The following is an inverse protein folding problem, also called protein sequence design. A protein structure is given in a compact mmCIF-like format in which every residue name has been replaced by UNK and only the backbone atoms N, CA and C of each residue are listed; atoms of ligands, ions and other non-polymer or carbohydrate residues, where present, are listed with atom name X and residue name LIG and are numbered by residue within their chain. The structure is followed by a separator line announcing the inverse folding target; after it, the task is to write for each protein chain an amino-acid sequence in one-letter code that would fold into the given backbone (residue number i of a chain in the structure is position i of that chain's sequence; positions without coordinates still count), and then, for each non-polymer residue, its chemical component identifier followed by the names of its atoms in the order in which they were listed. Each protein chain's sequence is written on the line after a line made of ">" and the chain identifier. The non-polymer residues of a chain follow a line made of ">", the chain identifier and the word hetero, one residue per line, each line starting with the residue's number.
data_IF_716315543490
#
_entry.id   IF_716315543490
#
_cell.length_a   1.000
_cell.length_b   1.000
_cell.length_c   1.000
_cell.angle_alpha   90.00
_cell.angle_beta   90.00
_cell.angle_gamma   90.00
#
_symmetry.space_group_name_H-M   'P 1'
#
loop_
_entity.id
_entity.type
_entity.pdbx_description
1 polymer ?
#
# COMPACT_ATOMS: atom_id res chain seq x y z
N UNK A 1 14.96 -28.28 7.32
CA UNK A 1 13.33 -28.41 7.40
C UNK A 1 12.74 -29.05 8.28
N UNK A 2 12.85 -30.38 7.57
CA UNK A 2 12.20 -31.47 8.64
C UNK A 2 12.65 -31.76 10.16
N UNK A 3 13.84 -31.89 10.16
CA UNK A 3 14.79 -32.38 11.73
C UNK A 3 14.32 -30.90 12.67
N UNK A 4 13.71 -29.40 12.38
CA UNK A 4 13.65 -28.27 12.74
C UNK A 4 12.08 -28.15 13.30
N UNK A 5 11.31 -29.32 13.07
CA UNK A 5 9.75 -28.78 12.93
C UNK A 5 8.80 -27.49 12.16
N UNK A 6 10.04 -26.76 11.04
CA UNK A 6 9.55 -25.95 10.19
C UNK A 6 8.53 -25.79 9.15
N UNK A 7 7.58 -25.52 9.42
CA UNK A 7 6.78 -25.60 8.21
C UNK A 7 6.53 -24.51 7.52
N UNK A 8 6.78 -24.54 5.76
CA UNK A 8 5.95 -22.93 5.40
C UNK A 8 4.71 -22.45 5.61
N UNK A 9 4.10 -21.85 5.60
CA UNK A 9 2.98 -21.25 5.63
C UNK A 9 2.63 -21.07 4.37
N UNK A 10 2.21 -21.45 3.78
CA UNK A 10 1.80 -21.39 1.85
C UNK A 10 0.08 -21.74 1.94
N UNK A 11 -0.57 -20.04 1.72
CA UNK A 11 -1.96 -20.26 1.61
C UNK A 11 -2.48 -20.10 0.24
N UNK A 12 -3.12 -20.84 -0.49
CA UNK A 12 -3.76 -20.78 -1.04
C UNK A 12 -4.27 -19.61 -2.00
N UNK A 13 -3.94 -18.64 -3.08
CA UNK A 13 -4.50 -17.06 -3.67
C UNK A 13 -5.79 -17.59 -3.89
N UNK A 14 -6.60 -16.34 -2.88
CA UNK A 14 -8.26 -16.20 -3.36
C UNK A 14 -8.25 -15.50 -4.55
N UNK A 15 -8.93 -15.84 -5.66
CA UNK A 15 -8.93 -15.50 -6.93
C UNK A 15 -10.67 -14.58 -7.22
N UNK A 16 -10.40 -13.42 -7.12
CA UNK A 16 -11.52 -12.40 -7.27
C UNK A 16 -12.17 -12.84 -8.49
N UNK A 17 -13.03 -12.43 -8.61
CA UNK A 17 -14.22 -12.66 -9.66
C UNK A 17 -14.25 -11.32 -10.62
N UNK A 18 -14.45 -11.46 -12.08
CA UNK A 18 -14.29 -10.68 -12.88
C UNK A 18 -15.58 -9.69 -12.96
N UNK A 19 -15.60 -8.61 -12.77
CA UNK A 19 -16.73 -7.92 -13.11
C UNK A 19 -16.80 -7.46 -14.13
N UNK A 20 -17.88 -7.26 -15.36
CA UNK A 20 -17.89 -6.72 -16.62
C UNK A 20 -18.08 -5.64 -16.69
N UNK A 21 -17.19 -4.14 -17.46
CA UNK A 21 -17.60 -3.33 -17.76
C UNK A 21 -17.88 -2.17 -17.75
N UNK A 22 -17.29 -1.16 -16.86
CA UNK A 22 -17.35 0.19 -17.42
C UNK A 22 -16.24 0.92 -17.87
N UNK A 23 -16.13 1.87 -19.09
CA UNK A 23 -15.18 2.30 -20.37
C UNK A 23 -15.19 4.03 -19.03
N UNK A 24 -13.78 3.83 -18.43
CA UNK A 24 -13.76 5.53 -17.86
C UNK A 24 -12.43 5.31 -18.23
N UNK A 25 -12.42 6.94 -18.57
CA UNK A 25 -11.51 7.74 -19.29
C UNK A 25 -10.17 7.84 -18.81
N UNK A 26 -8.91 7.46 -19.13
CA UNK A 26 -7.93 6.91 -19.25
C UNK A 26 -6.83 7.55 -18.68
N UNK A 27 -6.66 7.44 -17.13
CA UNK A 27 -5.17 7.81 -16.82
C UNK A 27 -4.13 6.77 -17.80
N UNK A 28 -3.00 7.72 -17.59
CA UNK A 28 -1.59 7.29 -18.44
C UNK A 28 -1.11 6.36 -17.39
N UNK A 29 -0.52 4.98 -17.83
CA UNK A 29 0.59 4.40 -16.80
C UNK A 29 2.20 4.93 -16.80
N UNK A 30 2.24 5.85 -15.99
CA UNK A 30 3.34 6.74 -16.29
C UNK A 30 4.71 6.01 -15.54
N UNK A 31 4.33 4.55 -14.51
CA UNK A 31 5.45 3.97 -14.44
C UNK A 31 5.91 3.00 -15.39
N UNK A 32 4.94 2.30 -16.42
CA UNK A 32 5.12 1.56 -17.29
C UNK A 32 6.04 0.55 -17.08
N UNK A 33 5.47 -0.34 -15.61
CA UNK A 33 6.91 -0.95 -14.91
C UNK A 33 8.37 -1.02 -14.34
N UNK A 34 8.37 0.28 -14.55
CA UNK A 34 10.37 1.15 -14.33
C UNK A 34 9.22 1.64 -12.44
N UNK A 35 9.93 0.64 -11.51
CA UNK A 35 10.21 0.89 -10.30
C UNK A 35 11.15 1.42 -9.72
N UNK A 36 11.89 1.35 -10.37
CA UNK A 36 13.31 2.20 -10.15
C UNK A 36 13.27 3.25 -9.51
N UNK A 37 13.78 4.03 -8.91
CA UNK A 37 13.82 5.73 -8.25
C UNK A 37 15.39 5.75 -7.57
N UNK A 38 15.60 7.03 -7.59
CA UNK A 38 16.71 7.52 -7.29
C UNK A 38 16.88 8.10 -5.64
N UNK A 39 15.80 8.78 -5.53
CA UNK A 39 15.31 9.10 -4.21
C UNK A 39 14.37 9.34 -3.47
N UNK A 40 13.69 9.65 -2.12
CA UNK A 40 12.63 9.38 -1.45
C UNK A 40 11.63 10.24 -2.05
N UNK A 41 10.19 9.88 -2.31
CA UNK A 41 9.06 10.66 -2.54
C UNK A 41 9.52 10.64 -4.12
N UNK A 42 9.81 9.92 -4.78
CA UNK A 42 9.80 10.16 -6.38
C UNK A 42 8.28 9.24 -6.81
N UNK A 43 8.22 8.21 -6.41
CA UNK A 43 7.22 7.49 -6.95
C UNK A 43 6.71 6.73 -5.67
N UNK A 44 5.20 6.31 -5.51
CA UNK A 44 4.69 6.24 -4.52
C UNK A 44 3.85 4.84 -5.27
N UNK A 45 2.90 4.17 -4.31
CA UNK A 45 2.45 3.59 -5.09
C UNK A 45 0.95 2.80 -4.16
N UNK A 46 0.11 2.80 -4.25
CA UNK A 46 -0.96 2.99 -3.38
C UNK A 46 -2.47 1.80 -4.39
N UNK A 47 -2.98 1.21 -2.83
CA UNK A 47 -3.76 -0.42 -2.88
C UNK A 47 -4.70 -0.29 -1.84
N UNK A 48 -5.89 -0.83 -2.13
CA UNK A 48 -6.61 -1.30 -1.00
C UNK A 48 -6.83 -2.70 -0.25
N UNK A 49 -6.39 -3.11 0.39
CA UNK A 49 -6.65 -4.31 0.84
C UNK A 49 -7.70 -4.63 1.74
N UNK A 50 -8.00 -5.92 1.90
CA UNK A 50 -9.57 -6.80 2.68
C UNK A 50 -8.74 -7.05 3.68
N UNK A 51 -9.77 -6.94 5.12
CA UNK A 51 -9.50 -7.15 6.26
C UNK A 51 -10.92 -7.62 6.47
N UNK A 52 -10.58 -9.24 7.54
CA UNK A 52 -11.47 -9.57 8.02
C UNK A 52 -11.86 -9.37 9.28
N UNK A 53 -12.84 -8.93 9.82
CA UNK A 53 -13.58 -9.03 11.53
C UNK A 53 -14.39 -9.80 11.91
N UNK A 54 -14.46 -10.57 13.12
CA UNK A 54 -15.85 -11.21 13.47
C UNK A 54 -17.14 -10.43 13.74
N UNK A 55 -17.26 -9.39 14.20
CA UNK A 55 -18.35 -8.34 14.58
C UNK A 55 -18.52 -7.56 13.41
N UNK A 56 -17.55 -6.84 12.83
CA UNK A 56 -17.50 -5.79 11.56
C UNK A 56 -17.70 -6.43 9.90
N UNK A 57 -17.35 -7.82 9.77
CA UNK A 57 -17.12 -8.00 8.65
C UNK A 57 -16.06 -7.83 7.87
N UNK A 58 -15.87 -7.72 6.61
CA UNK A 58 -15.46 -6.47 5.72
C UNK A 58 -14.86 -5.28 6.07
N UNK A 59 -13.68 -5.05 6.86
CA UNK A 59 -12.49 -3.79 6.39
C UNK A 59 -11.57 -3.38 5.57
N UNK A 60 -11.25 -2.19 5.45
CA UNK A 60 -10.33 -1.81 4.20
C UNK A 60 -9.33 -0.93 5.19
N UNK A 61 -8.11 -1.74 4.45
CA UNK A 61 -6.81 -0.73 4.64
C UNK A 61 -6.33 -0.35 3.47
N UNK A 62 -6.53 1.06 2.84
CA UNK A 62 -5.90 1.77 1.96
C UNK A 62 -4.35 2.17 2.44
N UNK A 63 -3.35 2.15 1.45
CA UNK A 63 -1.91 2.24 1.77
C UNK A 63 -1.03 2.67 0.86
N UNK A 64 -0.41 3.31 1.09
CA UNK A 64 0.58 4.23 0.57
C UNK A 64 2.38 3.74 0.67
N UNK A 65 2.83 3.04 -0.26
CA UNK A 65 4.31 2.78 -0.29
C UNK A 65 5.14 3.98 -0.91
N UNK A 66 6.10 4.02 -0.22
CA UNK A 66 7.46 4.87 -1.23
C UNK A 66 8.51 3.32 -1.77
N UNK A 67 8.06 3.75 -2.98
CA UNK A 67 9.23 2.91 -4.29
C UNK A 67 10.86 2.61 -3.42
N UNK A 68 11.29 3.84 -3.09
CA UNK A 68 12.58 4.15 -2.96
C UNK A 68 12.97 3.42 -1.42
N UNK A 69 12.30 3.89 -0.58
CA UNK A 69 12.40 3.17 0.85
C UNK A 69 11.57 2.23 1.48
N UNK A 70 11.16 1.71 0.37
CA UNK A 70 9.97 0.43 0.57
C UNK A 70 9.14 0.72 2.24
N UNK A 71 9.49 1.96 2.92
CA UNK A 71 8.41 2.54 4.04
C UNK A 71 6.66 2.96 3.64
N UNK A 72 5.84 2.18 4.44
CA UNK A 72 4.77 2.77 4.38
C UNK A 72 4.63 4.12 4.97
N UNK A 73 4.39 4.97 4.08
CA UNK A 73 4.79 5.94 4.09
C UNK A 73 3.13 6.53 4.56
N UNK A 74 1.83 6.16 4.32
CA UNK A 74 0.41 6.75 4.31
C UNK A 74 -0.34 5.64 4.54
N UNK A 75 -1.59 5.41 5.37
CA UNK A 75 -2.24 4.46 4.82
C UNK A 75 -3.86 5.12 6.30
N UNK A 76 -4.45 4.19 5.84
CA UNK A 76 -6.16 4.75 6.68
C UNK A 76 -6.62 3.65 6.35
N UNK A 77 -7.74 3.23 7.56
CA UNK A 77 -8.21 1.65 7.84
C UNK A 77 -9.93 2.41 8.08
N UNK A 78 -10.55 1.61 7.51
CA UNK A 78 -11.97 2.35 7.64
C UNK A 78 -13.08 0.66 7.30
N UNK A 79 -14.36 0.93 8.11
CA UNK A 79 -15.02 -0.09 7.58
C UNK A 79 -15.93 0.05 6.32
N UNK A 80 -15.68 1.35 5.72
CA UNK A 80 -16.06 1.35 4.08
C UNK A 80 -15.18 1.08 3.02
N UNK A 81 -15.31 1.45 2.04
CA UNK A 81 -14.50 1.27 0.88
C UNK A 81 -14.88 2.36 0.00
N UNK A 82 -14.64 3.75 0.57
CA UNK A 82 -15.35 4.49 -0.07
C UNK A 82 -14.13 5.75 -0.52
N UNK A 83 -14.38 6.56 -1.33
CA UNK A 83 -13.25 7.85 -1.82
C UNK A 83 -12.39 8.53 -0.49
N UNK A 84 -13.28 8.52 0.68
CA UNK A 84 -12.53 8.99 2.02
C UNK A 84 -11.82 8.05 2.10
N UNK A 85 -11.44 6.80 2.85
CA UNK A 85 -10.30 6.21 2.67
C UNK A 85 -8.78 6.35 1.94
N UNK A 86 -8.83 6.54 1.03
CA UNK A 86 -8.22 6.40 0.15
C UNK A 86 -7.50 8.23 -0.22
N UNK A 87 -8.26 9.14 0.54
CA UNK A 87 -7.58 10.83 0.87
C UNK A 87 -7.17 10.41 1.97
N UNK A 88 -7.78 10.32 3.45
CA UNK A 88 -7.39 10.09 4.70
C UNK A 88 -5.63 9.59 4.41
N UNK A 89 -5.70 8.28 3.71
CA UNK A 89 -4.42 7.27 3.03
C UNK A 89 -2.97 8.74 2.74
N UNK A 90 -3.56 9.48 1.58
CA UNK A 90 -2.71 10.07 0.90
C UNK A 90 -2.51 11.43 1.50
N UNK A 91 -3.41 12.26 2.48
CA UNK A 91 -3.46 13.10 3.46
C UNK A 91 -2.44 13.03 4.33
N UNK A 92 -2.51 11.55 4.76
CA UNK A 92 -1.72 11.09 6.32
C UNK A 92 0.06 11.20 5.52
N UNK A 93 0.10 10.63 4.29
CA UNK A 93 1.39 10.68 3.70
C UNK A 93 1.97 12.28 3.48
N UNK A 94 1.48 12.77 3.09
CA UNK A 94 1.50 13.98 2.83
C UNK A 94 2.09 14.58 4.18
N UNK A 95 1.31 14.57 4.76
CA UNK A 95 1.78 15.56 6.59
C UNK A 95 2.84 14.34 6.71
N UNK A 96 3.20 12.96 6.90
CA UNK A 96 4.26 12.73 7.15
C UNK A 96 5.41 13.25 6.61
N UNK A 97 5.64 13.03 4.84
CA UNK A 97 6.56 12.57 4.40
C UNK A 97 6.99 14.34 3.68
N UNK A 98 6.12 15.74 3.92
CA UNK A 98 5.71 16.91 3.10
C UNK A 98 7.27 16.59 1.74
N UNK A 99 6.41 16.40 0.99
CA UNK A 99 7.43 15.91 -0.20
C UNK A 99 7.58 17.11 -0.99
N UNK A 100 8.53 18.03 -1.25
CA UNK A 100 8.61 19.23 -2.05
C UNK A 100 8.67 19.36 -3.24
N UNK A 101 8.74 17.69 -3.77
CA UNK A 101 8.61 17.70 -5.64
C UNK A 101 8.08 17.08 -6.36
N UNK A 102 7.44 17.15 -7.07
CA UNK A 102 6.47 16.91 -8.49
C UNK A 102 7.06 15.07 -7.72
N UNK A 103 5.62 14.06 -7.27
CA UNK A 103 6.20 12.68 -7.21
C UNK A 103 5.23 12.11 -8.48
N UNK A 104 5.12 11.19 -8.46
CA UNK A 104 4.19 10.15 -9.12
C UNK A 104 3.66 9.29 -8.22
N UNK A 105 1.91 9.22 -8.16
CA UNK A 105 1.33 8.20 -7.61
C UNK A 105 0.69 7.56 -8.35
N UNK A 106 1.52 6.03 -8.31
CA UNK A 106 0.33 5.42 -9.21
C UNK A 106 -0.63 4.06 -8.22
N UNK A 107 -1.67 3.85 -8.72
CA UNK A 107 -2.98 2.68 -8.48
C UNK A 107 -3.46 2.26 -9.42
N UNK A 108 -4.08 0.88 -8.85
CA UNK A 108 -5.10 0.42 -9.65
C UNK A 108 -6.21 2.04 -10.01
N UNK A 109 -7.14 0.93 -10.96
CA UNK A 109 -8.16 1.69 -11.47
C UNK A 109 -9.29 1.40 -10.96
N UNK A 110 -8.98 0.99 -9.38
CA UNK A 110 -9.94 1.42 -8.73
C UNK A 110 -11.13 2.34 -8.84
N UNK A 111 -12.49 2.42 -8.22
CA UNK A 111 -13.27 3.58 -8.54
C UNK A 111 -13.07 4.72 -7.55
N UNK A 112 -11.88 4.25 -6.09
CA UNK A 112 -11.69 5.13 -5.48
C UNK A 112 -10.85 6.22 -6.03
N UNK A 113 -10.32 5.47 -6.67
CA UNK A 113 -8.47 6.28 -7.40
C UNK A 113 -8.99 7.23 -8.52
N UNK A 114 -10.37 6.59 -8.86
CA UNK A 114 -10.33 7.07 -10.01
C UNK A 114 -11.55 8.35 -10.36
N UNK A 115 -12.13 8.88 -9.08
CA UNK A 115 -13.08 9.07 -8.48
C UNK A 115 -12.44 10.99 -8.60
N UNK A 116 -13.43 12.00 -8.90
CA UNK A 116 -13.04 13.19 -8.85
C UNK A 116 -12.13 13.95 -7.56
N UNK A 117 -12.85 13.64 -6.36
CA UNK A 117 -12.18 13.97 -5.38
C UNK A 117 -10.52 13.79 -5.10
N UNK A 118 -10.51 12.12 -5.71
CA UNK A 118 -9.03 11.98 -5.52
C UNK A 118 -8.02 12.36 -6.25
N UNK A 119 -8.93 12.92 -7.69
CA UNK A 119 -8.19 13.54 -8.84
C UNK A 119 -7.38 14.65 -8.12
N UNK A 120 -8.08 15.52 -7.86
CA UNK A 120 -8.41 16.67 -7.39
C UNK A 120 -7.57 16.92 -6.17
N UNK A 121 -7.44 16.39 -5.33
CA UNK A 121 -6.71 16.17 -3.84
C UNK A 121 -5.05 16.24 -4.42
N UNK A 122 -4.79 14.81 -5.51
CA UNK A 122 -3.47 14.74 -6.09
C UNK A 122 -2.91 15.69 -6.79
N UNK A 123 -3.85 16.19 -7.97
CA UNK A 123 -3.46 17.20 -8.48
C UNK A 123 -3.34 18.57 -7.49
N UNK A 124 -3.75 18.74 -6.57
CA UNK A 124 -4.00 20.30 -5.84
C UNK A 124 -2.24 20.11 -5.36
N UNK A 125 -1.95 18.70 -4.61
CA UNK A 125 -0.54 18.72 -4.03
C UNK A 125 0.85 18.33 -5.14
N UNK A 126 -0.02 18.82 -6.40
CA UNK A 126 1.60 18.87 -7.32
C UNK A 126 1.80 17.78 -7.78
N UNK A 127 0.92 16.87 -7.39
CA UNK A 127 1.50 15.16 -8.05
C UNK A 127 1.30 14.85 -9.05
N UNK A 128 1.43 13.89 -9.75
CA UNK A 128 1.37 13.11 -11.44
C UNK A 128 0.62 11.55 -10.97
N UNK A 129 -0.58 11.39 -11.30
CA UNK A 129 -1.38 10.63 -11.24
C UNK A 129 -0.79 9.30 -12.12
N UNK A 130 -0.62 7.92 -12.17
CA UNK A 130 -0.82 7.05 -12.47
C UNK A 130 -0.97 5.63 -12.42
N UNK A 131 -1.76 4.95 -13.80
CA UNK A 131 -2.94 4.17 -13.61
C UNK A 131 -2.14 2.67 -14.20
N UNK A 132 -2.48 1.57 -13.51
CA UNK A 132 -1.72 0.34 -14.17
C UNK A 132 -2.76 0.39 -14.97
N UNK A 133 -2.11 -0.69 -16.41
CA UNK A 133 -2.94 -0.83 -17.40
C UNK A 133 -4.27 -2.14 -17.09
N UNK A 134 -5.77 -1.89 -17.58
CA UNK A 134 -6.26 -2.51 -17.30
C UNK A 134 -5.98 -4.06 -17.36
N UNK A 135 -6.44 -5.08 -16.23
CA UNK A 135 -5.65 -6.62 -16.34
C UNK A 135 -4.41 -6.89 -16.04
N UNK A 136 -3.38 -5.88 -15.94
CA UNK A 136 -2.44 -6.08 -15.80
C UNK A 136 -1.73 -5.85 -13.97
N UNK A 137 -1.61 -6.74 -13.21
CA UNK A 137 -1.55 -6.96 -12.09
C UNK A 137 -0.10 -6.79 -11.55
N UNK A 138 0.75 -7.14 -12.76
CA UNK A 138 2.06 -6.64 -12.88
C UNK A 138 2.53 -5.00 -12.48
N UNK A 139 1.70 -3.97 -12.66
CA UNK A 139 1.87 -2.78 -12.69
C UNK A 139 2.00 -2.28 -11.55
N UNK A 140 1.21 -3.00 -10.38
CA UNK A 140 1.07 -2.26 -8.96
C UNK A 140 2.06 -3.54 -8.06
N UNK A 141 2.45 -4.29 -8.73
CA UNK A 141 3.43 -5.79 -7.79
C UNK A 141 3.97 -4.99 -6.48
N UNK A 142 4.57 -3.75 -6.60
CA UNK A 142 5.31 -3.42 -5.36
C UNK A 142 4.31 -3.60 -4.07
N UNK A 143 3.14 -2.87 -4.12
CA UNK A 143 2.43 -2.47 -3.21
C UNK A 143 1.47 -3.93 -2.89
N UNK A 144 1.39 -4.79 -4.04
CA UNK A 144 0.93 -5.94 -3.51
C UNK A 144 1.47 -6.98 -3.03
N UNK A 145 3.17 -6.64 -3.04
CA UNK A 145 4.37 -7.41 -2.00
C UNK A 145 3.96 -7.45 -0.78
N UNK A 146 4.14 -5.88 -0.63
CA UNK A 146 3.76 -5.60 0.83
C UNK A 146 2.03 -6.11 1.46
N UNK A 147 0.84 -6.26 0.53
CA UNK A 147 -0.12 -6.46 1.65
C UNK A 147 -0.11 -8.20 1.47
N UNK A 148 0.89 -9.09 0.66
CA UNK A 148 1.04 -10.10 0.90
C UNK A 148 1.84 -10.32 1.91
N UNK A 149 2.59 -9.39 2.10
CA UNK A 149 3.64 -9.54 3.55
C UNK A 149 2.88 -9.39 4.98
N UNK A 150 1.94 -8.17 4.61
CA UNK A 150 0.67 -7.75 5.89
C UNK A 150 0.08 -9.26 6.03
N UNK A 151 -0.79 -9.68 4.96
CA UNK A 151 -1.46 -10.92 4.96
C UNK A 151 -0.80 -12.32 5.86
N UNK A 152 0.32 -12.46 5.38
CA UNK A 152 1.04 -13.58 5.73
C UNK A 152 1.35 -13.22 7.51
N UNK A 153 2.35 -12.33 7.61
CA UNK A 153 3.07 -11.86 8.56
C UNK A 153 1.87 -11.33 9.85
N UNK A 154 0.97 -10.75 9.67
CA UNK A 154 0.29 -10.36 10.44
C UNK A 154 -1.27 -10.98 10.50
N UNK A 155 -2.16 -10.64 9.07
CA UNK A 155 -3.58 -10.81 9.27
C UNK A 155 -4.02 -12.30 9.49
N UNK A 156 -3.33 -13.21 8.58
CA UNK A 156 -3.69 -14.63 9.06
C UNK A 156 -2.71 -15.19 10.23
N UNK A 157 -2.08 -14.37 11.01
CA UNK A 157 -1.79 -14.80 12.58
C UNK A 157 -2.59 -14.59 13.25
N UNK A 158 -3.30 -13.52 13.33
CA UNK A 158 -4.43 -13.19 14.27
C UNK A 158 -6.24 -13.56 13.88
N UNK A 159 -6.74 -13.58 14.35
CA UNK A 159 -8.11 -12.90 14.81
C UNK A 159 -8.68 -12.03 15.16
N UNK A 160 -8.79 -11.50 14.11
CA UNK A 160 -9.62 -9.74 14.57
C UNK A 160 -10.95 -9.91 15.25
N UNK A 161 -11.09 -9.59 16.51
CA UNK A 161 -12.33 -9.51 17.44
C UNK A 161 -13.78 -8.39 16.79
N UNK A 162 -13.07 -7.27 16.39
CA UNK A 162 -13.60 -6.31 15.45
C UNK A 162 -12.44 -5.16 15.35
N UNK A 163 -13.30 -3.86 14.51
CA UNK A 163 -12.54 -2.56 13.68
C UNK A 163 -11.14 -2.30 14.80
N UNK A 164 -11.62 -2.28 16.12
CA UNK A 164 -10.61 -1.43 17.12
C UNK A 164 -9.25 -2.34 17.38
N UNK A 165 -9.53 -3.74 17.33
CA UNK A 165 -8.93 -4.72 18.00
C UNK A 165 -7.92 -4.64 16.55
N UNK A 166 -8.89 -5.06 15.42
CA UNK A 166 -7.83 -4.94 13.64
C UNK A 166 -6.78 -3.19 13.72
N UNK A 167 -7.33 -2.46 13.83
CA UNK A 167 -7.20 -1.23 13.57
C UNK A 167 -5.77 -0.85 14.43
N UNK A 168 -6.02 -1.41 15.83
CA UNK A 168 -4.67 -1.39 16.88
C UNK A 168 -3.24 -2.27 16.42
N UNK A 169 -3.89 -3.64 15.96
CA UNK A 169 -2.88 -4.70 15.54
C UNK A 169 -2.17 -4.21 13.68
N UNK A 170 -2.92 -3.48 13.14
CA UNK A 170 -2.32 -2.72 12.20
C UNK A 170 -1.53 -1.69 12.15
N UNK A 171 -1.92 -1.37 13.13
CA UNK A 171 -1.16 0.24 13.03
C UNK A 171 0.73 -0.61 13.68
N UNK A 172 0.21 -1.59 14.66
CA UNK A 172 1.61 -1.89 15.91
C UNK A 172 2.24 -2.87 14.73
N UNK A 173 1.47 -3.86 13.55
CA UNK A 173 2.21 -4.39 12.32
C UNK A 173 2.90 -3.01 11.78
N UNK A 174 2.67 -2.01 11.16
CA UNK A 174 2.79 -1.03 9.56
C UNK A 174 3.93 -0.13 10.43
N UNK A 175 3.62 0.31 11.71
CA UNK A 175 4.57 1.36 12.15
C UNK A 175 5.47 1.12 13.36
N UNK A 176 5.25 0.05 13.98
CA UNK A 176 5.87 -0.85 14.98
C UNK A 176 7.19 -1.70 14.19
N UNK A 177 6.24 -2.20 13.60
CA UNK A 177 7.38 -3.66 13.16
C UNK A 177 7.99 -3.50 11.29
N UNK A 178 6.34 -2.75 10.56
CA UNK A 178 7.12 -3.18 9.42
C UNK A 178 7.95 -2.32 8.88
N UNK A 179 7.80 -1.12 9.37
CA UNK A 179 8.75 0.42 8.96
C UNK A 179 9.94 0.24 9.90
N UNK A 180 9.80 -0.27 11.32
CA UNK A 180 10.81 -0.26 12.22
C UNK A 180 12.04 -1.12 11.89
N UNK A 181 11.69 -2.04 12.03
CA UNK A 181 12.30 -3.69 12.21
C UNK A 181 12.14 -4.56 11.11
N UNK A 182 11.22 -4.77 10.20
CA UNK A 182 11.77 -5.30 9.02
C UNK A 182 12.45 -5.22 8.06
N UNK A 183 13.27 -6.13 7.70
CA UNK A 183 14.58 -5.75 6.95
C UNK A 183 13.62 -6.21 5.70
N UNK A 184 14.17 -5.41 4.67
CA UNK A 184 14.11 -6.02 3.28
C UNK A 184 15.83 -6.00 2.29
N UNK A 185 15.66 -7.10 1.34
CA UNK A 185 17.02 -7.56 0.82
C UNK A 185 17.15 -5.98 -0.72
N UNK A 186 16.09 -5.55 -0.77
CA UNK A 186 16.06 -4.60 -1.57
C UNK A 186 16.97 -3.23 -1.28
N UNK A 187 17.05 -2.97 -0.23
CA UNK A 187 17.11 -1.78 0.47
C UNK A 187 18.59 -2.31 1.64
N UNK A 188 19.66 -3.41 0.72
CA UNK A 188 20.81 -3.64 1.99
C UNK A 188 20.78 -3.94 3.09
N UNK A 189 19.39 -4.73 3.04
CA UNK A 189 18.69 -5.29 4.53
C UNK A 189 18.37 -4.66 5.50
N UNK A 190 18.52 -2.93 5.23
CA UNK A 190 18.05 -2.16 6.31
C UNK A 190 16.64 -2.47 6.61
N UNK A 191 15.80 -1.53 7.45
CA UNK A 191 14.53 -1.23 7.58
C UNK A 191 13.88 -0.22 6.68
N UNK A 192 12.88 -0.05 6.33
CA UNK A 192 12.65 1.42 5.79
C UNK A 192 12.93 2.15 6.80
N UNK A 193 12.65 2.88 7.38
CA UNK A 193 13.24 3.97 8.49
C UNK A 193 14.15 3.99 8.45
N UNK A 194 15.37 3.54 8.97
CA UNK A 194 16.75 3.33 8.76
C UNK A 194 17.11 3.77 7.32
N UNK A 195 16.49 3.54 6.65
CA UNK A 195 17.38 3.89 4.97
C UNK A 195 16.90 5.03 4.54
N UNK A 196 15.28 5.67 4.97
CA UNK A 196 14.69 6.56 4.92
C UNK A 196 15.61 7.92 5.64
N UNK A 197 16.36 7.92 6.66
CA UNK A 197 17.06 8.50 7.65
C UNK A 197 18.61 8.53 7.15
N UNK A 198 19.10 7.61 6.22
CA UNK A 198 20.07 7.99 5.50
C UNK A 198 20.30 8.50 4.60
N UNK A 199 19.23 8.59 3.24
CA UNK A 199 18.57 9.31 2.54
C UNK A 199 18.42 10.53 2.74
N UNK A 200 18.15 11.09 3.39
CA UNK A 200 17.50 12.10 4.21
C UNK A 200 18.71 12.91 4.64
N UNK A 201 20.05 12.42 5.45
CA UNK A 201 21.19 12.86 5.58
C UNK A 201 21.89 13.09 4.19
N UNK A 202 21.85 12.70 3.31
CA UNK A 202 23.01 12.59 1.92
C UNK A 202 22.55 13.80 1.02
#
# INVERSE_FOLDING_TARGET
>A
MKYLGIKSIVIKKYKPYKSKNKVYDKGENLLNRDFSTTKINEKWAADITYIHSIKDGWTYLASILDLHTQKIVGYSYSKTMDTSIVLKALDNAIAIQKPDKVLIIHSDRGSQYTSNEYREAVESSAFKLSYSAKGCPYDNTCIESFHALLKKECVYLNTFIDYDHANLVLFQYIKGFYNRKRIHSSINYMTPDKFEQICRAA
#
